data_IF_211167280393
#
_entry.id   IF_211167280393
#
_cell.length_a   1.000
_cell.length_b   1.000
_cell.length_c   1.000
_cell.angle_alpha   90.00
_cell.angle_beta   90.00
_cell.angle_gamma   90.00
#
_symmetry.space_group_name_H-M   'P 1'
#
loop_
_entity.id
_entity.type
_entity.pdbx_description
1 polymer ?
#
# COMPACT_ATOMS: atom_id res chain seq x y z
N UNK A 1 78.68 -45.46 -14.69
CA UNK A 1 78.39 -44.02 -14.69
C UNK A 1 78.88 -43.90 -16.39
N UNK A 2 77.17 -42.79 -17.15
CA UNK A 2 76.82 -41.53 -16.34
C UNK A 2 75.13 -41.54 -17.52
N UNK A 3 74.48 -41.77 -16.51
CA UNK A 3 72.88 -41.61 -17.08
C UNK A 3 72.65 -39.95 -17.03
N UNK A 4 72.63 -39.52 -18.49
CA UNK A 4 72.07 -38.23 -18.75
C UNK A 4 70.72 -38.33 -19.20
N UNK A 5 69.81 -38.08 -17.54
CA UNK A 5 68.37 -37.50 -17.58
C UNK A 5 67.96 -36.21 -18.04
N UNK A 6 67.80 -36.00 -19.28
CA UNK A 6 67.68 -35.16 -20.15
C UNK A 6 65.66 -34.46 -19.43
N UNK A 7 65.55 -34.31 -18.45
CA UNK A 7 64.42 -33.52 -17.59
C UNK A 7 63.83 -32.92 -18.86
N UNK A 8 62.68 -33.51 -19.22
CA UNK A 8 61.43 -32.97 -20.22
C UNK A 8 61.10 -32.01 -19.00
N UNK A 9 61.37 -30.62 -19.57
CA UNK A 9 60.47 -29.22 -19.20
C UNK A 9 58.99 -29.29 -19.37
N UNK A 10 58.04 -29.99 -18.31
CA UNK A 10 56.75 -29.50 -18.25
C UNK A 10 56.31 -28.39 -18.32
N UNK A 11 55.91 -28.47 -19.63
CA UNK A 11 55.26 -26.84 -20.33
C UNK A 11 53.91 -26.51 -18.90
N UNK A 12 53.92 -25.98 -18.43
CA UNK A 12 52.45 -25.75 -17.39
C UNK A 12 51.89 -24.52 -18.25
N UNK A 13 50.64 -24.89 -18.53
CA UNK A 13 49.51 -23.92 -19.38
C UNK A 13 49.19 -23.38 -17.80
N UNK A 14 49.48 -22.01 -17.92
CA UNK A 14 48.81 -20.71 -17.23
C UNK A 14 47.41 -20.70 -17.78
N UNK A 15 46.59 -20.52 -17.09
CA UNK A 15 45.37 -20.38 -17.87
C UNK A 15 45.39 -18.78 -17.51
N UNK A 16 44.85 -17.68 -18.92
CA UNK A 16 45.06 -16.21 -19.06
C UNK A 16 43.81 -15.78 -18.02
N UNK A 17 44.33 -14.76 -16.96
CA UNK A 17 43.74 -14.00 -15.88
C UNK A 17 43.37 -12.95 -17.13
N UNK A 18 42.02 -13.27 -17.56
CA UNK A 18 41.50 -12.41 -18.55
C UNK A 18 40.20 -11.94 -17.73
N UNK A 19 40.00 -12.18 -16.08
CA UNK A 19 38.68 -11.42 -15.87
C UNK A 19 37.20 -12.15 -16.26
N UNK A 20 37.16 -13.03 -16.80
CA UNK A 20 36.06 -13.24 -17.70
C UNK A 20 34.96 -14.51 -16.69
N UNK A 21 35.77 -15.18 -16.03
CA UNK A 21 35.42 -16.14 -14.99
C UNK A 21 34.75 -14.91 -13.86
N UNK A 22 35.06 -13.95 -13.14
CA UNK A 22 34.82 -13.13 -12.60
C UNK A 22 33.54 -12.39 -13.00
N UNK A 23 33.93 -11.83 -14.36
CA UNK A 23 32.40 -10.99 -14.81
C UNK A 23 31.27 -12.29 -15.19
N UNK A 24 31.48 -13.16 -15.05
CA UNK A 24 30.63 -14.40 -15.29
C UNK A 24 29.76 -14.57 -13.53
N UNK A 25 30.32 -14.41 -12.95
CA UNK A 25 30.17 -14.90 -11.60
C UNK A 25 29.21 -13.47 -10.98
N UNK A 26 29.90 -12.31 -11.25
CA UNK A 26 28.56 -11.37 -11.65
C UNK A 26 27.48 -10.75 -12.21
N UNK A 27 27.63 -11.01 -13.36
CA UNK A 27 26.52 -11.52 -14.14
C UNK A 27 25.15 -12.25 -13.43
N UNK A 28 25.88 -13.42 -13.12
CA UNK A 28 24.77 -14.52 -12.88
C UNK A 28 24.16 -13.95 -11.13
N UNK A 29 25.12 -13.71 -10.56
CA UNK A 29 24.01 -12.69 -9.21
C UNK A 29 23.67 -12.07 -9.42
N UNK A 30 24.11 -10.72 -10.07
CA UNK A 30 22.71 -9.91 -10.35
C UNK A 30 21.54 -10.85 -11.51
N UNK A 31 21.60 -11.17 -12.52
CA UNK A 31 20.43 -12.13 -13.17
C UNK A 31 19.59 -12.71 -11.69
N UNK A 32 20.36 -13.58 -10.90
CA UNK A 32 19.47 -14.29 -9.65
C UNK A 32 18.88 -13.58 -8.70
N UNK A 33 19.83 -12.27 -8.59
CA UNK A 33 18.93 -11.20 -7.30
C UNK A 33 17.72 -10.41 -8.44
N UNK A 34 17.85 -10.11 -9.89
CA UNK A 34 16.81 -10.07 -10.90
C UNK A 34 15.43 -11.08 -10.82
N UNK A 35 15.72 -11.83 -11.05
CA UNK A 35 15.06 -13.47 -11.20
C UNK A 35 14.02 -13.50 -9.95
N UNK A 36 14.77 -13.10 -8.35
CA UNK A 36 14.45 -13.25 -7.25
C UNK A 36 13.19 -12.13 -7.02
N UNK A 37 13.86 -10.80 -7.17
CA UNK A 37 13.03 -9.84 -7.43
C UNK A 37 11.23 -9.89 -8.35
N UNK A 38 11.86 -10.91 -9.61
CA UNK A 38 10.16 -10.52 -10.47
C UNK A 38 9.78 -11.83 -10.04
N UNK A 39 10.29 -12.84 -9.28
CA UNK A 39 9.37 -14.00 -9.05
C UNK A 39 8.82 -13.27 -7.75
N UNK A 40 9.14 -12.46 -6.68
CA UNK A 40 8.84 -11.90 -5.49
C UNK A 40 7.21 -11.38 -6.03
N UNK A 41 7.30 -10.34 -6.70
CA UNK A 41 6.69 -9.77 -7.41
C UNK A 41 5.33 -10.68 -7.81
N UNK A 42 5.86 -11.95 -9.09
CA UNK A 42 4.48 -12.37 -8.98
C UNK A 42 3.68 -13.16 -8.05
N UNK A 43 4.77 -13.72 -7.49
CA UNK A 43 3.90 -13.95 -5.91
C UNK A 43 2.96 -13.07 -5.16
N UNK A 44 3.06 -12.01 -5.09
CA UNK A 44 2.50 -11.29 -4.37
C UNK A 44 0.93 -11.01 -5.57
N UNK A 45 1.26 -11.02 -6.85
CA UNK A 45 0.07 -10.94 -7.58
C UNK A 45 -1.04 -12.08 -7.60
N UNK A 46 -0.47 -13.42 -7.06
CA UNK A 46 -1.31 -14.37 -7.52
C UNK A 46 -2.24 -14.50 -5.85
N UNK A 47 -1.77 -13.58 -4.68
CA UNK A 47 -2.05 -13.56 -3.59
C UNK A 47 -3.53 -12.13 -3.52
N UNK A 48 -3.10 -11.89 -4.92
CA UNK A 48 -4.63 -10.35 -5.22
C UNK A 48 -5.58 -11.21 -5.26
N UNK A 49 -6.51 -12.14 -4.85
CA UNK A 49 -7.52 -12.39 -5.25
C UNK A 49 -8.66 -11.35 -5.31
N UNK A 50 -8.94 -11.57 -6.61
CA UNK A 50 -10.43 -10.74 -7.10
C UNK A 50 -10.08 -9.40 -6.66
N UNK A 51 -9.77 -8.54 -7.16
CA UNK A 51 -9.88 -7.18 -6.53
C UNK A 51 -11.25 -6.45 -6.96
N UNK A 52 -11.90 -6.11 -5.96
CA UNK A 52 -13.13 -5.60 -6.03
C UNK A 52 -13.30 -4.43 -7.11
N UNK A 53 -14.29 -4.50 -8.42
CA UNK A 53 -14.18 -3.80 -9.32
C UNK A 53 -13.40 -2.35 -9.00
N UNK A 54 -12.47 -2.45 -9.78
CA UNK A 54 -11.13 -1.08 -9.27
C UNK A 54 -12.19 0.45 -9.70
N UNK A 55 -13.02 1.10 -8.45
CA UNK A 55 -12.89 2.03 -9.10
C UNK A 55 -11.82 2.98 -8.87
N UNK A 56 -11.67 3.29 -10.42
CA UNK A 56 -10.62 4.09 -10.52
C UNK A 56 -10.88 5.77 -9.64
N UNK A 57 -10.55 6.18 -9.18
CA UNK A 57 -10.61 6.83 -8.44
C UNK A 57 -9.47 8.03 -9.20
N UNK A 58 -9.95 9.46 -9.45
CA UNK A 58 -8.86 10.33 -9.55
C UNK A 58 -7.88 10.54 -8.74
N UNK A 59 -6.84 11.15 -8.97
CA UNK A 59 -5.78 11.76 -8.05
C UNK A 59 -6.13 12.71 -7.15
N UNK A 60 -7.71 12.82 -6.88
CA UNK A 60 -7.81 13.80 -6.03
C UNK A 60 -8.27 12.54 -4.72
N UNK A 61 -9.55 11.90 -5.34
CA UNK A 61 -10.02 10.61 -4.32
C UNK A 61 -8.64 10.05 -4.05
N UNK A 62 -8.05 9.14 -5.00
CA UNK A 62 -6.93 8.59 -4.20
C UNK A 62 -5.92 8.99 -2.98
N UNK A 63 -5.81 10.38 -3.04
CA UNK A 63 -5.14 11.39 -2.54
C UNK A 63 -5.82 11.73 -0.87
N UNK A 64 -7.46 11.58 -0.58
CA UNK A 64 -8.26 11.52 -0.13
C UNK A 64 -8.38 10.71 0.68
N UNK A 65 -8.57 9.08 -0.03
CA UNK A 65 -8.28 7.78 0.22
C UNK A 65 -7.07 7.85 1.24
N UNK A 66 -5.98 8.15 0.76
CA UNK A 66 -4.50 8.03 1.48
C UNK A 66 -5.04 8.57 2.97
N UNK A 67 -5.78 9.76 2.81
CA UNK A 67 -5.35 10.34 4.46
C UNK A 67 -6.32 10.17 4.85
N UNK A 68 -7.62 9.34 4.75
CA UNK A 68 -8.61 8.85 5.23
C UNK A 68 -8.05 7.48 5.96
N UNK A 69 -7.29 6.78 5.45
CA UNK A 69 -6.61 5.47 5.96
C UNK A 69 -5.50 6.10 6.95
N UNK A 70 -5.06 7.11 6.72
CA UNK A 70 -3.98 7.42 7.64
C UNK A 70 -4.96 7.91 8.81
N UNK A 71 -5.59 9.03 9.04
CA UNK A 71 -6.91 9.58 9.71
C UNK A 71 -7.31 8.07 10.70
N UNK A 72 -8.07 7.03 10.46
CA UNK A 72 -8.56 5.93 10.59
C UNK A 72 -7.35 5.36 11.52
N UNK A 73 -6.37 5.45 11.50
CA UNK A 73 -5.29 4.72 12.65
C UNK A 73 -4.53 6.08 13.72
N UNK A 74 -4.80 7.19 13.37
CA UNK A 74 -4.67 7.95 14.31
C UNK A 74 -5.27 8.29 15.05
N UNK A 75 -6.98 8.09 14.66
CA UNK A 75 -8.35 8.09 15.28
C UNK A 75 -8.05 7.30 16.44
N UNK A 76 -7.70 6.08 15.86
CA UNK A 76 -7.52 4.67 17.10
C UNK A 76 -6.38 4.99 17.97
N UNK A 77 -5.59 5.06 17.14
CA UNK A 77 -4.67 5.47 18.17
C UNK A 77 -4.93 6.92 19.46
N UNK A 78 -5.21 8.21 19.10
CA UNK A 78 -5.81 8.63 19.95
C UNK A 78 -7.00 8.34 20.82
N UNK A 79 -8.05 7.55 20.63
CA UNK A 79 -9.06 6.80 21.08
C UNK A 79 -8.87 5.87 22.14
N UNK A 80 -8.24 5.36 23.22
CA UNK A 80 -8.42 4.60 24.01
C UNK A 80 -9.50 3.59 24.11
N UNK A 81 -9.44 2.41 24.75
CA UNK A 81 -10.84 1.27 24.92
C UNK A 81 -11.45 2.23 25.40
N UNK A 82 -13.14 1.94 25.29
CA UNK A 82 -13.92 2.56 25.85
C UNK A 82 -14.16 4.50 26.12
N UNK A 83 -13.57 4.89 25.53
CA UNK A 83 -13.90 6.22 25.48
C UNK A 83 -14.73 6.41 24.37
N UNK A 84 -15.12 7.96 24.32
CA UNK A 84 -16.22 8.35 22.79
C UNK A 84 -15.07 8.68 21.81
N UNK A 85 -15.73 8.13 20.59
CA UNK A 85 -14.79 8.80 19.58
C UNK A 85 -14.94 9.87 18.89
N UNK A 86 -13.71 10.63 18.62
CA UNK A 86 -13.75 12.35 18.68
C UNK A 86 -14.88 12.87 17.65
N UNK A 87 -15.08 13.91 18.23
CA UNK A 87 -15.98 14.82 17.01
C UNK A 87 -15.25 15.64 15.84
N UNK A 88 -15.81 15.90 14.86
CA UNK A 88 -15.49 16.69 13.55
C UNK A 88 -14.64 17.73 14.04
N UNK A 89 -14.92 18.73 14.82
CA UNK A 89 -14.40 19.85 15.46
C UNK A 89 -13.24 19.86 16.56
N UNK A 90 -13.13 18.51 17.00
CA UNK A 90 -11.63 17.94 17.68
C UNK A 90 -11.04 17.55 16.36
N UNK A 91 -11.34 16.73 15.66
CA UNK A 91 -10.47 16.03 14.60
C UNK A 91 -9.94 17.19 13.83
N UNK A 92 -10.15 18.44 13.41
CA UNK A 92 -10.15 19.51 12.66
C UNK A 92 -9.21 20.04 13.37
N UNK A 93 -9.43 20.49 14.80
CA UNK A 93 -8.56 21.11 15.74
C UNK A 93 -7.21 20.65 16.10
N UNK A 94 -7.44 19.24 16.43
CA UNK A 94 -5.96 18.59 16.44
C UNK A 94 -5.19 18.17 14.94
N UNK A 95 -6.08 18.63 13.78
CA UNK A 95 -5.04 18.82 12.66
C UNK A 95 -5.00 17.51 11.54
N UNK A 96 -5.51 16.64 11.90
CA UNK A 96 -5.86 15.15 11.67
C UNK A 96 -6.54 15.47 10.29
N UNK A 97 -5.90 15.58 9.14
CA UNK A 97 -5.95 15.15 7.43
C UNK A 97 -6.85 14.31 7.11
N UNK A 98 -8.03 14.44 6.84
CA UNK A 98 -8.53 15.20 5.72
C UNK A 98 -9.45 16.06 6.73
N UNK A 99 -9.65 16.37 8.14
CA UNK A 99 -10.65 16.80 8.44
C UNK A 99 -10.49 18.38 8.44
N UNK A 100 -8.89 18.48 8.70
CA UNK A 100 -8.57 20.03 8.76
C UNK A 100 -8.99 20.62 7.29
N UNK A 101 -9.46 20.33 6.35
CA UNK A 101 -9.53 20.87 5.47
C UNK A 101 -10.72 21.71 5.30
N UNK A 102 -10.86 22.71 4.82
CA UNK A 102 -12.60 23.56 5.15
C UNK A 102 -13.05 23.43 4.00
N UNK A 103 -12.36 23.15 2.45
CA UNK A 103 -12.87 22.52 1.14
C UNK A 103 -14.11 21.45 1.37
N UNK A 104 -13.67 20.46 2.17
CA UNK A 104 -14.55 18.91 2.84
C UNK A 104 -16.02 19.66 3.15
N UNK A 105 -16.45 18.98 3.22
CA UNK A 105 -17.93 19.08 4.29
C UNK A 105 -18.10 17.89 4.58
N UNK A 106 -17.53 17.84 6.20
CA UNK A 106 -18.24 16.60 7.13
C UNK A 106 -19.29 16.60 7.81
N UNK A 107 -19.28 15.44 7.77
CA UNK A 107 -20.77 14.88 8.42
C UNK A 107 -20.13 13.92 9.22
N UNK A 108 -21.19 13.86 10.75
CA UNK A 108 -20.65 12.84 11.43
C UNK A 108 -22.78 12.39 11.78
N UNK A 109 -22.54 11.38 11.04
CA UNK A 109 -24.06 11.11 11.39
C UNK A 109 -24.34 10.47 12.88
N UNK A 110 -23.36 9.40 13.14
CA UNK A 110 -22.91 8.21 13.98
C UNK A 110 -21.75 8.84 15.12
N UNK A 111 -22.31 7.89 16.01
CA UNK A 111 -20.30 8.01 16.42
C UNK A 111 -19.14 6.83 15.97
N UNK A 112 -18.18 7.54 15.62
CA UNK A 112 -17.08 6.47 14.88
C UNK A 112 -17.57 6.69 13.43
N UNK A 113 -18.33 7.43 13.01
CA UNK A 113 -19.21 7.36 11.76
C UNK A 113 -18.52 8.58 11.06
N UNK A 114 -17.96 9.12 9.78
CA UNK A 114 -17.63 10.26 9.37
C UNK A 114 -18.02 10.47 7.72
N UNK A 115 -18.30 11.03 7.13
CA UNK A 115 -18.91 10.95 5.80
C UNK A 115 -18.67 12.55 5.45
N UNK A 116 -18.42 12.55 3.63
CA UNK A 116 -18.06 13.69 3.15
C UNK A 116 -18.32 13.15 1.81
N UNK A 117 -18.55 14.33 1.19
CA UNK A 117 -18.87 14.47 0.18
C UNK A 117 -17.94 15.43 -1.26
N UNK A 118 -17.21 14.71 -1.80
CA UNK A 118 -16.23 15.90 -2.85
C UNK A 118 -17.37 16.58 -3.70
N UNK A 119 -16.57 17.72 -3.76
CA UNK A 119 -17.42 18.96 -4.55
C UNK A 119 -17.37 18.72 -5.38
N UNK A 120 -16.08 18.18 -6.05
CA UNK A 120 -16.01 18.48 -7.77
C UNK A 120 -16.70 16.60 -8.52
N UNK A 121 -16.27 15.44 -7.91
CA UNK A 121 -16.87 14.69 -8.49
C UNK A 121 -18.42 14.37 -7.83
N UNK A 122 -18.79 14.83 -6.64
CA UNK A 122 -20.16 14.38 -6.40
C UNK A 122 -19.90 12.59 -5.77
N UNK A 123 -18.52 12.12 -5.70
CA UNK A 123 -18.23 11.19 -5.27
C UNK A 123 -18.47 11.43 -3.53
N UNK A 124 -18.67 10.00 -2.77
CA UNK A 124 -18.61 9.94 -1.19
C UNK A 124 -17.93 9.24 -0.84
N UNK A 125 -17.40 9.52 0.52
CA UNK A 125 -16.63 8.63 1.24
C UNK A 125 -17.60 8.58 2.69
N UNK A 126 -17.35 7.34 3.49
CA UNK A 126 -17.80 7.05 4.26
C UNK A 126 -16.44 6.31 5.03
N UNK A 127 -16.22 6.93 6.42
CA UNK A 127 -14.95 6.55 7.44
C UNK A 127 -16.01 5.51 8.31
N UNK A 128 -15.98 4.51 8.61
CA UNK A 128 -16.43 3.79 10.15
C UNK A 128 -15.24 2.97 11.22
N UNK A 129 -15.36 3.27 12.27
CA UNK A 129 -14.33 3.07 13.19
C UNK A 129 -14.64 2.24 13.77
N UNK A 130 -15.78 1.40 14.06
CA UNK A 130 -16.80 0.71 14.90
C UNK A 130 -15.87 -0.80 14.63
N UNK A 131 -16.14 -1.65 15.80
CA UNK A 131 -15.74 -3.13 15.19
C UNK A 131 -15.61 -3.60 14.38
N UNK A 132 -16.91 -3.79 13.11
CA UNK A 132 -16.73 -4.22 12.09
C UNK A 132 -16.80 -2.99 10.89
N UNK A 133 -16.24 -1.74 11.08
CA UNK A 133 -16.19 -0.63 10.12
C UNK A 133 -15.31 -0.70 9.04
N UNK A 134 -15.05 0.44 8.69
CA UNK A 134 -13.93 -0.04 7.23
C UNK A 134 -14.12 1.44 6.59
N UNK A 135 -13.21 1.48 5.45
CA UNK A 135 -13.28 2.96 4.64
C UNK A 135 -14.20 2.62 3.18
N UNK A 136 -15.42 3.22 3.00
CA UNK A 136 -16.40 2.91 1.66
C UNK A 136 -16.31 4.16 0.75
N UNK A 137 -16.39 4.20 -0.61
CA UNK A 137 -16.64 4.94 -1.24
C UNK A 137 -18.15 4.73 -2.26
N UNK A 138 -18.60 5.57 -2.75
CA UNK A 138 -19.77 5.65 -3.50
C UNK A 138 -19.48 6.76 -4.68
N UNK A 139 -19.87 6.46 -5.80
CA UNK A 139 -19.45 6.91 -7.20
C UNK A 139 -20.49 8.53 -7.63
N UNK A 140 -21.66 8.59 -6.67
CA UNK A 140 -22.68 9.43 -6.71
C UNK A 140 -22.89 10.10 -5.19
N UNK A 141 -22.96 11.12 -5.10
CA UNK A 141 -23.70 11.43 -4.03
C UNK A 141 -24.80 11.11 -3.56
N UNK A 142 -25.24 10.53 -2.74
CA UNK A 142 -26.45 9.46 -2.27
C UNK A 142 -26.60 10.60 -0.77
N UNK A 143 -27.75 11.33 -0.42
CA UNK A 143 -27.95 11.92 0.99
C UNK A 143 -27.71 10.57 2.09
N UNK A 144 -26.91 9.93 2.35
CA UNK A 144 -26.47 8.92 3.25
C UNK A 144 -26.77 9.67 4.54
N UNK A 145 -27.54 9.45 5.36
CA UNK A 145 -27.83 9.58 7.19
C UNK A 145 -27.19 8.52 7.96
N UNK A 146 -26.92 7.79 7.42
CA UNK A 146 -26.01 6.37 8.18
C UNK A 146 -25.21 5.57 7.42
N UNK A 147 -24.26 5.68 8.36
CA UNK A 147 -22.87 4.39 7.51
C UNK A 147 -23.52 2.91 8.33
N UNK A 148 -24.48 2.87 8.88
CA UNK A 148 -24.87 1.41 8.58
C UNK A 148 -25.48 0.95 7.50
N UNK A 149 -26.01 1.67 6.60
CA UNK A 149 -26.53 1.50 5.05
C UNK A 149 -25.80 1.31 4.30
N UNK A 150 -24.85 1.20 4.33
CA UNK A 150 -23.68 0.76 3.29
C UNK A 150 -23.56 -0.41 2.17
N UNK A 151 -24.72 -0.95 2.06
CA UNK A 151 -25.01 -2.30 1.49
C UNK A 151 -24.27 -2.11 -0.37
N UNK A 152 -24.80 -0.55 -0.91
CA UNK A 152 -24.31 -0.47 -2.11
C UNK A 152 -23.07 0.18 -2.48
N UNK A 153 -22.43 0.70 -1.42
CA UNK A 153 -21.33 1.22 -1.31
C UNK A 153 -19.78 -0.19 -1.64
N UNK A 154 -18.73 0.62 -2.09
CA UNK A 154 -17.45 0.07 -2.51
C UNK A 154 -16.31 0.00 -0.80
N UNK A 155 -16.25 -1.18 -0.52
CA UNK A 155 -15.61 -1.27 0.68
C UNK A 155 -14.22 -0.75 0.38
N UNK A 156 -13.33 0.01 0.45
CA UNK A 156 -11.85 0.50 -0.33
C UNK A 156 -10.73 0.01 0.96
N UNK A 157 -10.85 -0.34 2.20
CA UNK A 157 -10.14 -0.98 2.87
C UNK A 157 -9.48 -2.29 2.17
N UNK A 158 -8.57 -2.70 2.56
CA UNK A 158 -7.76 -4.19 2.55
C UNK A 158 -8.58 -4.66 3.96
N UNK A 159 -9.26 -6.13 3.38
CA UNK A 159 -9.36 -6.83 4.97
C UNK A 159 -7.82 -7.17 5.06
N UNK A 160 -8.10 -6.78 6.17
CA UNK A 160 -6.55 -7.27 7.69
C UNK A 160 -5.92 -8.86 7.06
#
# INVERSE_FOLDING_TARGET
MSSSELKAASLERVPPNDGRRETLWVMLTLALVLLAGAAGIAWRQHTATAAAPHTELNLEGSRLLTELTIAAEEIRFMTPDGEAWPGLDELSESGIPPFDRPELVWQQPEAACYLTTEPTTGAAFALWLAPQGGLFYHAGGEDLHHCRDLAHWTQMDKPQ
#
